data_IF_686855223667
#
_entry.id   IF_686855223667
#
_cell.length_a   1.000
_cell.length_b   1.000
_cell.length_c   1.000
_cell.angle_alpha   90.00
_cell.angle_beta   90.00
_cell.angle_gamma   90.00
#
_symmetry.space_group_name_H-M   'P 1'
#
loop_
_entity.id
_entity.type
_entity.pdbx_description
1 polymer ?
#
# COMPACT_ATOMS: atom_id res chain seq x y z
N UNK A 1 17.16 3.94 -19.88
CA UNK A 1 18.11 4.40 -19.45
C UNK A 1 17.83 3.76 -17.93
N UNK A 2 18.71 2.83 -17.08
CA UNK A 2 18.66 1.98 -16.35
C UNK A 2 18.46 2.74 -14.81
N UNK A 3 17.33 2.63 -13.96
CA UNK A 3 17.25 2.87 -13.04
C UNK A 3 18.56 3.26 -11.84
N UNK A 4 19.58 2.89 -12.32
CA UNK A 4 20.41 3.23 -11.41
C UNK A 4 20.76 4.76 -10.71
N UNK A 5 20.82 5.38 -9.07
CA UNK A 5 20.86 6.60 -9.07
C UNK A 5 22.50 7.19 -9.71
N UNK A 6 22.14 8.43 -10.41
CA UNK A 6 23.56 9.01 -11.41
C UNK A 6 24.44 9.89 -9.97
N UNK A 7 25.28 9.97 -9.65
CA UNK A 7 25.63 10.89 -8.82
C UNK A 7 25.57 12.25 -9.18
N UNK A 8 25.87 12.76 -10.50
CA UNK A 8 26.13 14.08 -11.09
C UNK A 8 24.21 14.39 -10.73
N UNK A 9 23.08 14.04 -10.79
CA UNK A 9 21.76 14.37 -10.96
C UNK A 9 21.56 14.71 -9.07
N UNK A 10 22.44 13.66 -8.30
CA UNK A 10 21.69 14.20 -6.90
C UNK A 10 23.15 14.70 -6.39
N UNK A 11 24.17 15.20 -6.25
CA UNK A 11 25.30 15.49 -5.62
C UNK A 11 25.11 17.35 -4.82
N UNK A 12 24.00 17.64 -5.73
CA UNK A 12 23.54 19.54 -5.25
C UNK A 12 22.34 19.14 -4.38
N UNK A 13 21.56 18.16 -4.45
CA UNK A 13 20.12 18.17 -3.88
C UNK A 13 20.54 17.83 -2.61
N UNK A 14 19.41 18.04 -1.55
CA UNK A 14 19.60 17.96 -0.28
C UNK A 14 18.18 17.24 -0.56
N UNK A 15 18.67 15.53 0.26
CA UNK A 15 18.06 14.45 -0.15
C UNK A 15 17.19 13.87 1.19
N UNK A 16 16.08 13.74 1.82
CA UNK A 16 15.89 13.12 2.81
C UNK A 16 15.25 11.77 3.06
N UNK A 17 16.15 10.85 3.86
CA UNK A 17 15.91 9.46 3.77
C UNK A 17 14.84 9.43 4.48
N UNK A 18 13.75 8.19 4.27
CA UNK A 18 12.58 7.74 5.42
C UNK A 18 13.23 6.67 5.71
N UNK A 19 14.21 6.24 7.10
CA UNK A 19 14.75 4.97 7.38
C UNK A 19 13.62 4.65 8.73
N UNK A 20 13.18 3.33 8.25
CA UNK A 20 11.95 2.65 9.07
C UNK A 20 12.85 1.35 10.08
N UNK A 21 14.26 1.58 9.96
CA UNK A 21 14.82 0.66 10.41
C UNK A 21 14.89 -0.88 9.85
N UNK A 22 13.49 -1.53 8.79
CA UNK A 22 13.64 -2.52 7.63
C UNK A 22 14.65 -2.60 7.12
N UNK A 23 15.04 -3.75 6.35
CA UNK A 23 16.14 -3.80 5.62
C UNK A 23 16.09 -3.13 4.48
N UNK A 24 15.27 -3.02 3.92
CA UNK A 24 14.99 -2.23 2.70
C UNK A 24 15.45 -0.43 2.68
N UNK A 25 14.83 0.35 3.76
CA UNK A 25 15.42 1.41 4.01
C UNK A 25 16.82 1.46 3.98
N UNK A 26 17.01 0.39 4.99
CA UNK A 26 18.57 0.62 5.48
C UNK A 26 19.50 0.37 4.13
N UNK A 27 19.10 -0.43 2.97
CA UNK A 27 19.89 -0.23 1.70
C UNK A 27 19.73 0.84 0.83
N UNK A 28 18.81 1.65 1.28
CA UNK A 28 18.81 3.11 0.69
C UNK A 28 20.16 3.70 1.19
N UNK A 29 20.33 3.74 2.32
CA UNK A 29 21.44 4.37 3.30
C UNK A 29 22.49 4.30 2.58
N UNK A 30 22.57 2.48 2.47
CA UNK A 30 24.00 2.37 1.70
C UNK A 30 24.19 2.48 0.14
N UNK A 31 23.28 2.37 -0.55
CA UNK A 31 23.48 3.35 -1.69
C UNK A 31 23.01 4.57 -2.07
N UNK A 32 22.92 5.74 -1.34
CA UNK A 32 24.01 6.64 -1.21
C UNK A 32 25.47 7.01 -0.21
N UNK A 33 25.33 6.31 0.55
CA UNK A 33 26.70 6.22 1.31
C UNK A 33 27.82 5.33 0.39
N UNK A 34 27.46 4.53 -0.78
CA UNK A 34 28.30 3.77 -2.20
C UNK A 34 28.64 5.11 -2.81
N UNK A 35 27.89 6.06 -3.23
CA UNK A 35 28.13 7.63 -4.06
C UNK A 35 28.63 8.38 -3.19
N UNK A 36 29.15 7.97 -1.94
CA UNK A 36 29.89 9.01 -1.49
C UNK A 36 28.45 10.52 -0.82
N UNK A 37 27.67 10.16 -0.86
CA UNK A 37 26.26 10.93 -0.27
C UNK A 37 26.18 10.61 1.21
N UNK A 38 25.81 11.52 1.88
CA UNK A 38 24.92 11.41 3.03
C UNK A 38 24.07 12.18 3.86
N UNK A 39 23.11 11.45 3.37
CA UNK A 39 21.23 12.35 2.96
C UNK A 39 21.19 12.52 5.13
N UNK A 40 19.92 12.92 4.88
CA UNK A 40 19.35 13.77 6.36
C UNK A 40 18.48 12.35 6.50
N UNK A 41 18.69 11.24 7.38
CA UNK A 41 17.98 9.97 7.74
C UNK A 41 16.12 10.81 8.69
N UNK A 42 15.31 10.14 8.50
CA UNK A 42 14.13 10.28 8.93
C UNK A 42 13.85 9.34 9.32
N UNK A 43 13.41 8.95 10.63
CA UNK A 43 12.32 7.90 11.68
C UNK A 43 11.42 8.46 11.35
N UNK A 44 9.97 8.04 11.12
CA UNK A 44 8.60 9.08 11.26
C UNK A 44 8.03 7.49 12.43
N UNK A 45 7.85 7.93 13.82
CA UNK A 45 6.93 8.20 14.71
C UNK A 45 5.14 8.02 14.45
N UNK A 46 4.72 6.51 14.52
CA UNK A 46 3.37 6.95 14.73
C UNK A 46 2.79 5.91 15.22
N UNK A 47 3.44 5.22 16.18
CA UNK A 47 2.83 4.30 17.10
C UNK A 47 1.81 4.89 18.46
N UNK A 48 1.60 3.93 18.54
CA UNK A 48 0.37 4.15 19.63
C UNK A 48 1.05 5.16 20.94
N UNK A 49 0.06 6.02 21.23
CA UNK A 49 0.48 6.84 22.77
C UNK A 49 1.06 5.88 23.87
N UNK A 50 1.97 6.67 24.76
CA UNK A 50 2.64 5.71 25.39
C UNK A 50 1.78 4.97 26.82
N UNK A 51 0.55 5.58 26.45
CA UNK A 51 -0.60 4.91 27.59
C UNK A 51 -1.27 3.78 26.98
N UNK A 52 -0.64 3.32 25.58
CA UNK A 52 -1.70 2.08 24.87
C UNK A 52 -0.60 0.86 24.83
N UNK A 53 -1.15 -0.32 26.02
CA UNK A 53 -0.46 -1.51 25.74
C UNK A 53 -0.52 -2.22 24.69
N UNK A 54 0.22 -1.69 23.62
CA UNK A 54 0.57 -2.47 22.08
C UNK A 54 2.00 -3.01 21.90
N UNK A 55 2.23 -4.26 21.59
CA UNK A 55 3.69 -5.05 21.35
C UNK A 55 4.08 -4.06 20.35
N UNK A 56 4.76 -3.15 20.22
CA UNK A 56 4.99 -2.01 19.47
C UNK A 56 6.26 -2.17 18.89
N UNK A 57 6.50 -2.62 17.55
CA UNK A 57 8.37 -3.08 17.09
C UNK A 57 8.93 -1.34 17.23
N UNK A 58 8.47 -0.08 17.61
CA UNK A 58 8.84 1.16 17.26
C UNK A 58 10.22 1.30 17.71
N UNK A 59 10.75 0.56 19.09
CA UNK A 59 11.80 1.03 19.84
C UNK A 59 12.68 -0.01 19.03
N UNK A 60 12.73 -1.51 18.92
CA UNK A 60 13.77 -2.17 18.15
C UNK A 60 13.67 -1.11 16.82
N UNK A 61 12.87 -1.07 15.94
CA UNK A 61 12.98 -0.25 14.65
C UNK A 61 13.59 0.69 14.74
N UNK A 62 13.77 1.71 15.64
CA UNK A 62 14.17 2.94 15.70
C UNK A 62 15.79 2.55 16.39
N UNK A 63 16.34 1.86 17.07
CA UNK A 63 17.33 1.24 17.85
C UNK A 63 18.24 0.90 15.49
N UNK A 64 17.43 -0.09 15.09
CA UNK A 64 18.01 -0.34 13.71
C UNK A 64 18.48 0.96 13.11
N UNK A 65 17.25 1.60 12.77
CA UNK A 65 17.49 2.89 12.08
C UNK A 65 18.32 3.81 12.63
N UNK A 66 18.62 4.10 13.83
CA UNK A 66 19.62 4.73 14.89
C UNK A 66 21.62 3.81 14.21
N UNK A 67 21.64 2.80 14.61
CA UNK A 67 22.68 1.64 14.22
C UNK A 67 23.20 1.89 12.57
N UNK A 68 22.27 1.88 12.15
CA UNK A 68 22.02 2.10 10.10
C UNK A 68 22.73 3.48 10.03
N UNK A 69 22.33 4.68 10.82
CA UNK A 69 23.01 5.98 10.46
C UNK A 69 23.84 6.25 10.79
N UNK A 70 24.22 5.30 11.86
CA UNK A 70 25.52 5.95 12.33
C UNK A 70 26.64 5.23 11.46
N UNK A 71 26.48 4.01 10.97
CA UNK A 71 27.33 3.44 10.05
C UNK A 71 27.73 4.03 9.17
N UNK A 72 26.81 4.83 8.33
CA UNK A 72 27.10 5.19 6.90
C UNK A 72 27.14 7.06 7.49
N UNK A 73 27.29 7.34 8.56
CA UNK A 73 28.03 8.35 9.12
C UNK A 73 26.80 9.99 8.49
N UNK A 74 25.56 9.13 8.83
CA UNK A 74 24.49 10.24 8.56
C UNK A 74 23.26 10.28 9.66
N UNK A 75 23.02 11.65 9.47
CA UNK A 75 22.24 12.17 10.76
C UNK A 75 20.47 11.59 10.55
N UNK A 76 20.46 11.06 11.89
CA UNK A 76 19.14 10.51 12.42
C UNK A 76 18.34 11.69 13.25
N UNK A 77 17.47 12.01 12.73
CA UNK A 77 16.22 12.53 12.96
C UNK A 77 14.71 11.80 13.31
N UNK A 78 14.16 11.59 14.26
CA UNK A 78 12.80 11.19 15.16
C UNK A 78 11.78 12.37 14.63
N UNK A 79 10.62 12.07 13.63
CA UNK A 79 9.74 13.26 13.37
C UNK A 79 8.56 12.26 13.82
N UNK A 80 7.34 13.02 14.58
CA UNK A 80 6.33 12.52 15.42
C UNK A 80 5.20 13.11 14.43
N UNK A 81 4.83 11.99 13.78
CA UNK A 81 3.35 11.93 12.68
C UNK A 81 1.84 11.55 13.75
N UNK A 82 2.23 10.61 15.07
CA UNK A 82 1.27 10.11 15.65
C UNK A 82 -0.03 10.76 15.01
N UNK A 83 -0.10 12.13 15.47
CA UNK A 83 -1.60 12.88 15.32
C UNK A 83 -1.76 12.75 13.99
N UNK A 84 -1.17 13.07 13.10
CA UNK A 84 -1.61 12.82 11.40
C UNK A 84 -2.05 11.20 11.00
N UNK A 85 -1.83 10.32 11.61
CA UNK A 85 -1.62 8.97 11.53
C UNK A 85 -3.17 8.87 11.61
N UNK A 86 -3.48 8.84 13.22
CA UNK A 86 -4.56 8.59 13.91
C UNK A 86 -5.51 9.57 13.74
N UNK A 87 -5.44 10.64 13.32
CA UNK A 87 -6.53 11.66 12.87
C UNK A 87 -7.17 11.41 11.21
N UNK A 88 -5.80 10.91 10.26
CA UNK A 88 -6.35 11.05 8.53
C UNK A 88 -6.29 9.51 8.35
N UNK A 89 -5.24 8.50 8.49
CA UNK A 89 -5.22 6.95 7.57
C UNK A 89 -6.15 6.23 8.66
N UNK A 90 -6.19 5.98 10.08
CA UNK A 90 -7.02 5.47 11.58
C UNK A 90 -8.54 5.81 10.61
N UNK A 91 -8.53 7.69 10.93
CA UNK A 91 -10.05 7.47 10.50
C UNK A 91 -10.82 7.14 9.40
N UNK A 92 -10.06 7.18 8.10
CA UNK A 92 -10.28 6.98 6.26
C UNK A 92 -10.72 5.43 6.77
N UNK A 93 -9.71 4.77 7.58
CA UNK A 93 -9.43 3.77 7.50
C UNK A 93 -11.02 2.68 8.19
N UNK A 94 -11.51 3.23 9.55
CA UNK A 94 -12.61 3.47 10.17
C UNK A 94 -13.97 3.61 9.70
N UNK A 95 -13.93 4.89 8.99
CA UNK A 95 -15.16 5.43 8.46
C UNK A 95 -15.59 4.95 6.98
N UNK A 96 -14.45 4.01 5.81
CA UNK A 96 -14.64 2.40 5.02
C UNK A 96 -15.19 1.52 5.54
N UNK A 97 -14.43 0.97 6.56
CA UNK A 97 -14.53 -0.18 7.36
C UNK A 97 -16.63 -0.21 7.82
N UNK A 98 -16.98 0.95 8.82
CA UNK A 98 -17.91 0.93 9.09
C UNK A 98 -19.21 0.97 7.99
N UNK A 99 -18.91 1.50 6.95
CA UNK A 99 -20.01 1.47 5.68
C UNK A 99 -19.21 0.54 4.64
N UNK A 100 -19.18 -0.70 5.28
CA UNK A 100 -19.00 -1.99 4.98
C UNK A 100 -17.56 -2.48 3.94
N UNK A 101 -16.93 -1.47 3.30
CA UNK A 101 -15.92 -1.39 2.46
C UNK A 101 -14.99 -2.18 2.87
N UNK A 102 -13.93 -2.49 2.05
CA UNK A 102 -12.50 -2.66 2.34
C UNK A 102 -10.96 -1.73 1.77
N UNK A 103 -11.29 -0.84 3.06
CA UNK A 103 -10.34 -0.06 3.10
C UNK A 103 -8.15 -0.35 2.66
N UNK A 104 -7.88 0.06 1.75
CA UNK A 104 -6.37 0.14 1.80
C UNK A 104 -5.71 1.54 2.66
N UNK A 105 -5.24 1.15 4.17
CA UNK A 105 -4.30 1.96 4.82
C UNK A 105 -3.02 2.03 4.31
N UNK A 106 -2.70 1.12 3.60
CA UNK A 106 -0.85 1.76 3.01
C UNK A 106 -0.98 3.09 1.97
N UNK A 107 -1.79 2.51 1.22
CA UNK A 107 -2.04 3.61 0.00
C UNK A 107 -2.11 4.83 0.45
N UNK A 108 -3.10 5.02 1.48
CA UNK A 108 -3.68 6.29 2.29
C UNK A 108 -1.78 6.88 3.34
N UNK A 109 -1.48 5.80 3.70
CA UNK A 109 0.14 6.12 4.73
C UNK A 109 0.51 6.34 3.48
N UNK A 110 1.32 6.41 2.22
CA UNK A 110 2.05 6.79 1.42
C UNK A 110 1.50 8.30 1.20
N UNK A 111 0.43 8.41 0.48
CA UNK A 111 -0.20 9.82 0.06
C UNK A 111 0.20 11.06 1.53
N UNK A 112 -0.59 10.74 2.66
CA UNK A 112 -0.93 11.36 3.90
C UNK A 112 0.21 11.34 4.68
N UNK A 113 1.23 10.47 5.26
CA UNK A 113 1.93 10.73 6.19
C UNK A 113 3.43 10.65 5.50
N UNK A 114 3.89 9.80 4.40
CA UNK A 114 5.44 9.24 4.13
C UNK A 114 5.51 10.94 3.02
N UNK A 115 4.41 10.96 2.42
CA UNK A 115 5.20 12.35 1.46
C UNK A 115 3.76 13.50 1.86
N UNK A 116 3.38 13.11 2.83
CA UNK A 116 2.01 14.71 3.06
C UNK A 116 3.11 15.05 4.09
N UNK A 117 2.56 14.77 5.81
CA UNK A 117 2.73 15.17 6.89
C UNK A 117 4.05 15.38 7.24
N UNK A 118 4.82 14.65 6.53
CA UNK A 118 6.52 14.00 6.86
C UNK A 118 6.64 15.55 5.71
N UNK A 119 6.45 16.01 4.43
CA UNK A 119 7.05 17.11 4.04
C UNK A 119 6.10 18.40 4.56
N UNK A 120 5.18 18.31 5.65
CA UNK A 120 4.54 19.29 5.75
C UNK A 120 5.38 20.23 7.27
N UNK A 121 6.24 18.36 7.87
CA UNK A 121 6.92 18.85 9.43
C UNK A 121 8.40 19.06 8.35
N UNK A 122 8.81 18.26 7.91
CA UNK A 122 10.09 18.53 7.25
C UNK A 122 10.52 18.71 6.06
N UNK A 123 9.97 17.13 5.25
CA UNK A 123 10.15 17.20 4.24
C UNK A 123 10.47 18.62 2.86
N UNK A 124 9.84 19.88 3.50
CA UNK A 124 9.45 20.98 2.56
C UNK A 124 11.32 21.62 2.57
N UNK A 125 12.15 21.07 3.47
CA UNK A 125 13.94 21.85 3.47
C UNK A 125 14.24 20.84 2.72
N UNK A 126 13.97 19.91 1.79
CA UNK A 126 14.66 18.91 0.76
C UNK A 126 14.07 19.03 -0.27
N UNK A 127 15.38 18.83 -1.87
CA UNK A 127 14.66 18.65 -3.11
C UNK A 127 13.79 17.22 -3.01
N UNK A 128 14.88 16.24 -2.68
CA UNK A 128 14.19 14.86 -2.80
C UNK A 128 13.69 14.14 -1.19
N UNK A 129 13.13 13.45 -1.36
CA UNK A 129 12.55 12.15 -0.64
C UNK A 129 13.05 10.79 -0.96
N UNK A 130 13.82 9.97 -0.18
CA UNK A 130 13.95 8.89 -0.77
C UNK A 130 13.34 8.02 0.25
N UNK A 131 12.62 7.04 -0.39
CA UNK A 131 12.17 5.65 0.72
C UNK A 131 12.78 4.15 -0.30
N UNK A 132 12.85 3.25 1.22
CA UNK A 132 12.77 2.23 0.05
C UNK A 132 11.80 1.02 -0.41
N UNK A 133 11.14 1.70 -1.47
CA UNK A 133 9.82 0.93 -1.88
C UNK A 133 10.15 0.61 -3.29
N UNK A 134 9.80 -0.66 -3.95
CA UNK A 134 9.94 -1.28 -4.88
C UNK A 134 9.55 -0.34 -5.79
N UNK A 135 9.45 0.53 -6.43
CA UNK A 135 9.03 1.67 -7.56
C UNK A 135 10.22 2.29 -7.98
N UNK A 136 9.87 2.63 -9.59
CA UNK A 136 10.88 3.51 -10.12
C UNK A 136 10.14 4.68 -10.56
N UNK A 137 10.83 5.66 -10.63
CA UNK A 137 10.55 6.66 -12.02
C UNK A 137 11.04 7.30 -13.02
N UNK A 138 10.67 7.52 -14.34
CA UNK A 138 10.96 8.03 -15.26
C UNK A 138 10.33 9.72 -15.87
N UNK A 139 11.23 10.03 -16.36
CA UNK A 139 10.98 11.76 -16.67
C UNK A 139 10.85 11.72 -18.44
N UNK A 140 9.52 11.79 -19.24
CA UNK A 140 9.65 12.12 -20.19
C UNK A 140 10.14 13.04 -21.06
N UNK A 141 10.19 13.07 -22.70
CA UNK A 141 10.30 14.37 -23.36
C UNK A 141 9.62 15.84 -22.74
N UNK A 142 8.49 15.77 -22.24
CA UNK A 142 7.69 16.59 -21.97
C UNK A 142 7.95 17.24 -20.10
N UNK A 143 9.08 16.91 -19.85
CA UNK A 143 9.93 16.70 -18.26
C UNK A 143 8.64 16.47 -17.24
N UNK A 144 7.59 15.38 -17.77
CA UNK A 144 6.37 14.64 -17.06
C UNK A 144 6.99 13.30 -15.91
N UNK A 145 7.08 13.61 -14.79
CA UNK A 145 7.51 12.69 -14.45
C UNK A 145 6.77 11.30 -13.98
N UNK A 146 6.97 10.38 -14.08
CA UNK A 146 5.79 8.99 -14.15
C UNK A 146 6.61 8.23 -13.45
N UNK A 147 5.43 7.38 -12.25
CA UNK A 147 5.77 6.52 -11.61
C UNK A 147 5.89 4.71 -12.63
N UNK A 148 6.90 4.37 -12.29
CA UNK A 148 7.49 3.20 -13.30
C UNK A 148 6.98 1.78 -12.23
N UNK A 149 6.80 0.70 -12.87
CA UNK A 149 6.37 -0.74 -11.92
C UNK A 149 8.80 -1.18 -11.85
N UNK A 150 8.42 -2.22 -11.16
CA UNK A 150 9.66 -2.75 -10.29
C UNK A 150 9.70 -3.80 -11.33
N UNK A 151 11.53 -3.91 -11.82
CA UNK A 151 11.56 -5.55 -12.01
C UNK A 151 11.07 -6.46 -11.28
N UNK A 152 10.84 -6.59 -10.13
CA UNK A 152 10.22 -7.64 -8.66
C UNK A 152 8.71 -7.54 -9.00
N UNK A 153 8.47 -8.95 -9.82
CA UNK A 153 6.86 -9.18 -9.89
C UNK A 153 5.90 -9.20 -8.70
N UNK A 154 6.43 -9.51 -7.56
CA UNK A 154 6.32 -9.88 -6.42
C UNK A 154 5.97 -8.50 -5.79
N UNK A 155 7.45 -8.16 -5.29
CA UNK A 155 7.41 -6.91 -4.69
C UNK A 155 7.00 -5.65 -4.87
N UNK A 156 6.63 -5.49 -6.69
CA UNK A 156 6.19 -3.94 -7.16
C UNK A 156 4.86 -3.19 -6.34
N UNK A 157 5.39 -2.20 -5.46
CA UNK A 157 4.50 -1.34 -5.49
C UNK A 157 4.24 0.00 -5.19
N UNK A 158 4.10 -0.10 -6.47
CA UNK A 158 3.53 0.94 -7.44
C UNK A 158 2.12 1.43 -7.04
N UNK A 159 1.50 -0.11 -6.97
CA UNK A 159 -0.15 0.04 -6.33
C UNK A 159 -0.15 0.57 -5.22
N UNK A 160 0.63 0.65 -4.04
CA UNK A 160 0.41 1.51 -2.80
C UNK A 160 1.36 3.03 -3.36
N UNK A 161 1.52 3.49 -4.32
CA UNK A 161 1.71 4.55 -4.71
C UNK A 161 1.34 5.42 -5.16
N UNK A 162 0.45 4.53 -5.88
CA UNK A 162 -0.86 5.01 -7.20
C UNK A 162 -2.16 5.86 -6.25
N UNK A 163 -2.30 6.77 -5.36
CA UNK A 163 -2.63 7.71 -4.86
C UNK A 163 -1.62 9.10 -4.27
N UNK A 164 -0.55 8.75 -4.75
CA UNK A 164 0.09 10.02 -3.87
C UNK A 164 0.19 11.10 -5.17
N UNK A 165 0.09 12.32 -4.78
CA UNK A 165 -0.02 13.42 -5.94
C UNK A 165 1.33 13.93 -6.83
N UNK A 166 0.85 14.60 -7.77
CA UNK A 166 1.90 14.67 -8.79
C UNK A 166 3.33 15.26 -7.92
N UNK A 167 2.85 16.42 -7.05
CA UNK A 167 3.95 17.55 -6.65
C UNK A 167 5.02 16.46 -5.52
N UNK A 168 4.15 15.78 -4.83
CA UNK A 168 4.69 14.18 -4.12
C UNK A 168 5.76 13.07 -4.49
N UNK A 169 5.26 12.76 -5.94
CA UNK A 169 6.11 12.15 -7.22
C UNK A 169 7.14 12.80 -7.78
N UNK A 170 6.96 14.01 -7.80
CA UNK A 170 8.23 14.95 -8.37
C UNK A 170 9.25 14.47 -7.27
N UNK A 171 8.94 14.76 -6.01
CA UNK A 171 9.96 14.89 -4.95
C UNK A 171 9.95 13.34 -4.60
N UNK A 172 9.88 11.98 -4.73
CA UNK A 172 10.08 10.58 -4.59
C UNK A 172 10.78 10.78 -5.24
N UNK A 173 12.01 9.63 -4.63
CA UNK A 173 12.85 8.74 -5.23
C UNK A 173 13.47 7.49 -4.46
N UNK A 174 13.15 6.68 -5.35
CA UNK A 174 13.20 5.01 -4.84
C UNK A 174 14.69 4.45 -5.19
N UNK A 175 15.61 4.41 -4.33
CA UNK A 175 17.24 3.95 -4.60
C UNK A 175 17.18 2.40 -4.94
N UNK A 176 16.47 1.66 -4.36
CA UNK A 176 16.59 0.55 -4.44
C UNK A 176 15.16 -0.62 -5.42
N UNK A 177 14.40 0.64 -6.16
CA UNK A 177 13.50 0.31 -6.95
C UNK A 177 13.78 -0.60 -8.28
N UNK A 178 15.10 -0.71 -8.81
CA UNK A 178 15.75 -1.40 -9.78
C UNK A 178 16.64 -2.79 -9.23
N UNK A 179 16.12 -3.05 -8.34
CA UNK A 179 16.46 -4.47 -7.41
C UNK A 179 15.25 -5.22 -7.40
N UNK A 180 15.62 -6.43 -7.14
CA UNK A 180 14.63 -7.56 -6.80
C UNK A 180 15.01 -8.04 -5.46
N UNK A 181 14.15 -8.40 -4.82
CA UNK A 181 14.42 -8.44 -3.26
C UNK A 181 15.38 -9.20 -2.97
N UNK A 182 15.56 -10.18 -3.44
CA UNK A 182 16.84 -11.55 -2.95
C UNK A 182 18.20 -10.36 -3.37
N UNK A 183 18.31 -8.95 -4.24
CA UNK A 183 19.34 -8.64 -4.47
C UNK A 183 19.24 -7.53 -3.02
N UNK A 184 18.70 -7.11 -2.94
CA UNK A 184 18.65 -6.06 -1.59
C UNK A 184 19.10 -6.96 -0.60
N UNK A 185 18.57 -8.15 0.16
CA UNK A 185 18.65 -9.09 1.01
C UNK A 185 20.20 -9.44 0.52
N UNK A 186 20.97 -9.66 -0.30
CA UNK A 186 22.22 -10.31 -0.16
C UNK A 186 23.52 -9.21 -0.27
N UNK A 187 22.71 -7.36 -0.52
CA UNK A 187 23.34 -6.53 -0.04
C UNK A 187 23.23 -6.14 0.86
N UNK A 188 22.18 -6.76 2.00
CA UNK A 188 22.09 -6.13 3.36
C UNK A 188 23.28 -7.10 3.90
N UNK A 189 23.30 -8.37 3.51
CA UNK A 189 23.99 -9.49 4.65
C UNK A 189 25.83 -9.15 3.55
N UNK A 190 25.79 -8.67 2.76
CA UNK A 190 27.47 -8.13 2.61
C UNK A 190 27.90 -7.34 3.26
N UNK A 191 27.04 -5.90 3.20
CA UNK A 191 27.20 -5.22 3.83
C UNK A 191 27.60 -5.22 5.35
N UNK A 192 26.91 -6.24 5.93
CA UNK A 192 26.75 -6.95 7.66
C UNK A 192 26.07 -5.69 8.02
N UNK A 193 24.68 -5.57 7.36
CA UNK A 193 23.88 -4.57 7.98
C UNK A 193 23.19 -5.41 9.64
N UNK A 194 22.94 -4.88 10.58
CA UNK A 194 22.15 -4.84 11.98
C UNK A 194 20.93 -5.96 11.57
N UNK A 195 20.32 -5.25 10.83
CA UNK A 195 18.73 -6.03 10.17
C UNK A 195 18.89 -6.83 9.28
N UNK A 196 19.75 -7.29 8.35
CA UNK A 196 19.78 -7.96 7.38
C UNK A 196 19.24 -9.39 7.70
N UNK A 197 18.69 -10.22 8.45
CA UNK A 197 18.25 -11.33 8.54
C UNK A 197 17.00 -11.15 9.09
N UNK A 198 16.57 -9.79 9.43
CA UNK A 198 14.72 -9.20 9.66
C UNK A 198 14.19 -9.48 9.13
N UNK A 199 13.06 -10.67 9.22
CA UNK A 199 11.71 -10.65 8.03
C UNK A 199 11.27 -8.98 7.96
N UNK A 200 10.26 -8.99 6.86
CA UNK A 200 10.10 -7.96 5.90
C UNK A 200 8.91 -7.75 7.36
N UNK A 201 8.05 -6.75 7.06
CA UNK A 201 6.91 -6.16 8.09
C UNK A 201 5.67 -6.79 7.60
N UNK A 202 4.68 -7.64 8.63
CA UNK A 202 3.60 -8.69 8.17
C UNK A 202 2.70 -7.58 8.52
N UNK A 203 1.71 -7.26 7.56
CA UNK A 203 0.27 -6.50 8.58
C UNK A 203 0.42 -5.03 7.96
N UNK A 204 0.08 -4.50 8.36
CA UNK A 204 -0.22 -2.65 8.36
C UNK A 204 0.47 -2.04 8.44
N UNK A 205 1.12 -1.64 7.74
CA UNK A 205 2.89 -0.22 7.58
C UNK A 205 2.51 0.11 8.67
N UNK A 206 3.83 0.60 9.41
CA UNK A 206 4.40 0.95 10.74
C UNK A 206 3.62 0.88 11.89
N UNK A 207 2.07 -0.35 11.93
CA UNK A 207 1.88 -0.70 13.23
C UNK A 207 2.34 -2.31 13.66
N UNK A 208 3.43 -2.55 13.10
CA UNK A 208 3.99 -3.78 13.25
C UNK A 208 3.66 -4.95 13.39
N UNK A 209 3.68 -5.68 14.47
CA UNK A 209 3.10 -7.45 14.29
C UNK A 209 1.17 -6.91 14.93
N UNK A 210 0.67 -6.04 14.83
CA UNK A 210 -0.83 -5.87 15.22
C UNK A 210 -1.62 -6.73 14.21
N UNK A 211 -2.08 -7.27 14.87
CA UNK A 211 -3.38 -7.93 13.51
C UNK A 211 -4.43 -7.16 13.20
N UNK A 212 -4.71 -7.38 12.11
CA UNK A 212 -5.52 -6.13 11.37
C UNK A 212 -7.04 -6.12 11.88
N UNK A 213 -8.02 -7.18 12.07
CA UNK A 213 -9.00 -7.87 13.39
C UNK A 213 -8.79 -7.29 14.58
N UNK A 214 -7.65 -7.44 15.39
CA UNK A 214 -7.39 -6.83 16.70
C UNK A 214 -7.70 -5.79 16.26
N UNK A 215 -6.78 -4.99 15.89
CA UNK A 215 -6.96 -3.25 15.40
C UNK A 215 -8.45 -3.07 15.10
N UNK A 216 -9.08 -3.59 14.39
CA UNK A 216 -10.62 -2.88 14.19
C UNK A 216 -10.89 -3.19 15.22
N UNK A 217 -11.20 -4.75 15.81
CA UNK A 217 -12.08 -4.54 16.89
C UNK A 217 -11.41 -3.64 18.49
N UNK A 218 -10.63 -3.32 18.29
CA UNK A 218 -10.44 -2.29 19.42
C UNK A 218 -11.33 -0.73 19.00
N UNK A 219 -11.31 -0.36 17.75
CA UNK A 219 -12.14 0.87 17.61
C UNK A 219 -13.56 0.70 17.17
N UNK A 220 -14.07 -0.37 16.84
CA UNK A 220 -15.23 -0.74 16.42
C UNK A 220 -16.12 -2.16 17.44
N UNK A 221 -15.08 -2.80 17.55
CA UNK A 221 -16.03 -3.69 18.58
C UNK A 221 -16.33 -5.15 18.45
N UNK A 222 -17.11 -5.87 18.34
CA UNK A 222 -17.91 -6.82 17.93
C UNK A 222 -19.41 -6.60 17.86
N UNK A 223 -19.67 -6.84 16.44
CA UNK A 223 -21.68 -6.81 16.32
C UNK A 223 -21.70 -8.28 15.48
N UNK A 224 -22.00 -8.74 16.32
CA UNK A 224 -22.73 -10.15 15.61
C UNK A 224 -24.01 -9.68 14.75
N UNK A 225 -23.91 -10.83 13.68
CA UNK A 225 -25.08 -10.41 12.79
C UNK A 225 -25.08 -11.74 12.19
N UNK A 226 -26.02 -12.17 11.13
CA UNK A 226 -26.53 -13.22 10.53
C UNK A 226 -25.31 -13.25 9.59
N UNK A 227 -25.13 -15.35 9.37
CA UNK A 227 -24.13 -15.54 8.21
C UNK A 227 -25.42 -16.03 7.51
N UNK A 228 -25.12 -15.75 5.80
CA UNK A 228 -26.57 -16.36 5.25
C UNK A 228 -25.80 -16.85 3.49
N UNK A 229 -26.30 -18.35 3.34
CA UNK A 229 -25.85 -18.70 2.26
C UNK A 229 -26.68 -18.05 1.09
N UNK A 230 -26.16 -17.50 -0.21
CA UNK A 230 -27.00 -16.70 -0.70
C UNK A 230 -27.88 -17.76 -2.01
N UNK A 231 -27.55 -18.34 -2.62
CA UNK A 231 -28.11 -19.07 -3.07
C UNK A 231 -29.33 -20.45 -2.69
N UNK A 232 -29.64 -20.35 -1.30
CA UNK A 232 -30.72 -20.77 -0.71
C UNK A 232 -31.13 -20.21 0.84
N UNK A 233 -30.84 -19.05 0.67
CA UNK A 233 -31.46 -18.23 1.94
C UNK A 233 -31.44 -18.74 3.41
N UNK A 234 -30.54 -19.68 3.46
CA UNK A 234 -30.04 -20.45 4.68
C UNK A 234 -29.48 -19.77 5.57
N UNK A 235 -29.38 -19.84 6.83
CA UNK A 235 -28.58 -19.11 7.79
C UNK A 235 -27.41 -20.65 8.33
N UNK A 236 -26.34 -19.66 7.64
CA UNK A 236 -25.03 -21.20 8.22
C UNK A 236 -24.21 -20.37 9.77
N UNK A 237 -24.56 -18.93 10.13
CA UNK A 237 -24.41 -19.31 11.42
C UNK A 237 -23.74 -17.79 12.14
N UNK A 238 -22.99 -17.41 12.31
CA UNK A 238 -23.22 -15.84 13.48
C UNK A 238 -21.61 -15.18 12.48
N UNK A 239 -21.58 -14.57 12.26
CA UNK A 239 -20.30 -13.30 12.27
C UNK A 239 -19.90 -12.33 13.35
N UNK A 240 -18.94 -12.32 13.81
CA UNK A 240 -18.64 -11.00 15.15
C UNK A 240 -18.73 -9.73 15.06
N UNK A 241 -18.62 -9.34 13.34
CA UNK A 241 -18.78 -8.05 12.90
C UNK A 241 -18.70 -8.07 11.39
N UNK A 242 -19.30 -7.10 10.18
CA UNK A 242 -18.80 -7.34 9.22
C UNK A 242 -17.39 -6.63 8.47
N UNK A 243 -17.13 -5.92 9.41
CA UNK A 243 -15.78 -5.32 9.14
C UNK A 243 -14.56 -6.76 9.50
N UNK A 244 -14.65 -7.66 9.89
CA UNK A 244 -13.97 -8.87 9.78
C UNK A 244 -13.29 -9.21 9.01
N UNK A 245 -14.79 -9.31 7.49
CA UNK A 245 -15.01 -9.84 6.66
C UNK A 245 -14.52 -8.87 5.15
N UNK A 246 -13.77 -9.68 4.18
CA UNK A 246 -13.87 -9.27 2.67
C UNK A 246 -14.12 -9.63 1.45
N UNK A 247 -15.15 -9.17 0.90
CA UNK A 247 -15.38 -10.03 -0.51
C UNK A 247 -14.33 -10.76 -1.01
N UNK A 248 -14.64 -11.84 -1.83
CA UNK A 248 -13.70 -13.23 -1.84
C UNK A 248 -13.40 -13.93 -0.55
N UNK A 249 -13.04 -13.60 0.40
CA UNK A 249 -12.54 -14.07 1.81
C UNK A 249 -13.07 -15.44 1.66
N UNK A 250 -11.91 -16.45 1.99
CA UNK A 250 -12.47 -17.74 2.12
C UNK A 250 -12.12 -18.50 3.34
N UNK A 251 -10.75 -17.83 3.62
CA UNK A 251 -9.95 -18.72 5.35
C UNK A 251 -10.47 -17.82 6.07
N UNK A 252 -10.49 -18.03 7.47
CA UNK A 252 -10.75 -17.46 8.83
C UNK A 252 -12.21 -17.20 9.07
N UNK A 253 -12.86 -17.57 8.78
CA UNK A 253 -14.96 -17.49 8.79
C UNK A 253 -15.10 -18.48 10.19
N UNK A 254 -14.79 -19.33 9.96
CA UNK A 254 -15.31 -20.28 11.19
C UNK A 254 -16.15 -21.33 10.84
N UNK A 255 -16.64 -21.22 9.71
CA UNK A 255 -17.90 -22.13 9.47
C UNK A 255 -17.82 -23.27 9.17
N UNK A 256 -18.53 -24.13 9.60
CA UNK A 256 -18.78 -25.93 8.87
C UNK A 256 -19.16 -26.48 8.21
N UNK A 257 -19.32 -26.97 7.42
CA UNK A 257 -19.72 -27.39 5.84
C UNK A 257 -19.29 -26.47 4.92
N UNK A 258 -17.93 -25.91 5.28
CA UNK A 258 -17.86 -25.01 3.77
C UNK A 258 -17.13 -26.17 2.82
N UNK A 259 -16.50 -25.67 1.74
CA UNK A 259 -15.91 -24.07 1.98
C UNK A 259 -16.42 -23.11 1.53
N UNK A 260 -16.35 -22.05 2.06
CA UNK A 260 -17.35 -20.64 2.39
C UNK A 260 -16.68 -19.55 1.33
N UNK A 261 -17.10 -18.33 0.28
CA UNK A 261 -16.86 -17.71 0.05
C UNK A 261 -17.48 -16.28 0.61
N UNK A 262 -17.33 -15.22 1.18
CA UNK A 262 -17.97 -14.00 1.25
C UNK A 262 -18.19 -13.47 -0.18
N UNK A 263 -19.43 -13.55 -0.15
CA UNK A 263 -19.79 -12.34 -1.69
C UNK A 263 -20.71 -11.04 -1.55
N UNK A 264 -20.83 -10.62 -0.60
CA UNK A 264 -21.93 -9.89 -0.41
C UNK A 264 -21.97 -9.37 1.53
N UNK A 265 -22.06 -7.99 1.68
CA UNK A 265 -22.17 -7.36 3.00
C UNK A 265 -23.51 -6.31 2.95
N UNK A 266 -24.56 -6.98 3.97
CA UNK A 266 -25.57 -6.54 3.88
C UNK A 266 -25.42 -5.14 5.03
N UNK A 267 -24.80 -4.12 4.97
CA UNK A 267 -24.49 -3.06 5.99
C UNK A 267 -26.14 -3.03 7.27
N UNK A 268 -26.98 -2.46 6.72
CA UNK A 268 -27.91 -1.99 6.74
C UNK A 268 -28.53 -3.34 7.69
N UNK A 269 -29.04 -4.75 6.90
CA UNK A 269 -29.33 -5.39 7.90
C UNK A 269 -28.54 -5.98 9.03
N UNK A 270 -27.25 -5.42 8.71
CA UNK A 270 -26.03 -6.49 9.51
C UNK A 270 -25.66 -8.09 9.00
N UNK A 271 -25.56 -8.20 7.79
CA UNK A 271 -25.92 -9.74 6.96
C UNK A 271 -24.93 -10.04 6.33
N UNK A 272 -24.32 -10.96 6.26
CA UNK A 272 -23.27 -11.31 5.54
C UNK A 272 -23.64 -12.54 4.91
N UNK A 273 -23.91 -12.16 3.11
CA UNK A 273 -23.65 -13.35 2.48
C UNK A 273 -22.37 -14.36 2.22
N UNK A 274 -22.61 -15.46 2.05
CA UNK A 274 -21.65 -16.60 1.55
C UNK A 274 -22.46 -17.61 0.65
N UNK A 275 -21.12 -17.90 -0.33
CA UNK A 275 -21.75 -19.09 -1.48
C UNK A 275 -20.94 -19.98 -1.46
N UNK A 276 -21.55 -21.24 -1.60
CA UNK A 276 -20.85 -22.55 -1.31
C UNK A 276 -20.60 -22.86 -2.89
N UNK A 277 -18.68 -23.96 -1.79
CA UNK A 277 -18.40 -24.23 -2.97
C UNK A 277 -16.57 -24.16 -3.43
N UNK A 278 -15.94 -24.91 -3.68
CA UNK A 278 -14.08 -24.31 -4.27
C UNK A 278 -13.85 -23.18 -4.75
N UNK A 279 -15.02 -22.99 -5.88
CA UNK A 279 -14.92 -21.82 -6.67
C UNK A 279 -16.09 -21.47 -7.22
N UNK A 280 -16.69 -20.57 -6.34
CA UNK A 280 -18.13 -20.47 -7.02
C UNK A 280 -18.39 -19.00 -8.04
N UNK A 281 -19.06 -19.43 -8.80
CA UNK A 281 -18.96 -18.49 -9.94
C UNK A 281 -19.64 -16.72 -9.00
N UNK A 282 -20.47 -16.68 -8.34
CA UNK A 282 -20.63 -15.81 -7.29
C UNK A 282 -19.74 -14.80 -6.79
N UNK A 283 -18.46 -15.47 -6.74
CA UNK A 283 -17.09 -14.82 -6.23
C UNK A 283 -16.32 -14.28 -7.24
N UNK A 284 -16.56 -13.70 -8.50
CA UNK A 284 -15.74 -13.10 -9.81
C UNK A 284 -17.36 -12.84 -10.33
N UNK A 285 -16.03 -11.74 -10.79
CA UNK A 285 -16.45 -10.34 -11.42
C UNK A 285 -15.69 -9.64 -12.79
N UNK A 286 -16.37 -9.77 -13.86
CA UNK A 286 -15.87 -9.40 -15.07
C UNK A 286 -15.75 -7.76 -15.17
N UNK A 287 -16.92 -7.00 -15.08
CA UNK A 287 -17.34 -5.71 -15.36
C UNK A 287 -17.47 -5.11 -13.81
N UNK A 288 -16.47 -3.97 -13.54
CA UNK A 288 -17.01 -3.31 -11.92
C UNK A 288 -16.78 -1.43 -12.74
N UNK A 289 -17.53 -1.17 -11.51
CA UNK A 289 -16.88 0.51 -11.44
C UNK A 289 -16.31 0.90 -10.30
N UNK A 290 -15.49 2.22 -11.06
CA UNK A 290 -14.48 3.00 -10.62
C UNK A 290 -15.05 3.99 -10.38
N UNK A 291 -14.79 5.18 -9.48
CA UNK A 291 -14.90 6.76 -8.87
C UNK A 291 -13.74 7.28 -8.48
N UNK A 292 -13.82 8.41 -8.40
CA UNK A 292 -12.88 9.25 -8.08
C UNK A 292 -11.30 9.39 -8.64
N UNK A 293 -11.53 8.73 -9.59
CA UNK A 293 -9.92 8.63 -10.54
C UNK A 293 -9.12 9.43 -10.07
N UNK A 294 -7.81 9.22 -9.64
CA UNK A 294 -6.69 10.21 -9.51
C UNK A 294 -5.62 9.76 -10.31
N UNK A 295 -5.64 10.63 -10.99
CA UNK A 295 -4.40 10.59 -11.83
C UNK A 295 -3.09 11.32 -11.02
N UNK A 296 -2.17 10.31 -11.71
CA UNK A 296 -0.92 10.43 -11.01
C UNK A 296 -0.22 11.63 -11.35
N UNK A 297 -0.11 11.77 -12.86
CA UNK A 297 0.84 12.67 -13.54
C UNK A 297 -0.04 13.86 -14.39
N UNK A 298 -0.98 13.74 -15.18
CA UNK A 298 -2.01 14.10 -15.88
C UNK A 298 -3.18 13.29 -16.00
N UNK A 299 -4.16 14.02 -16.51
CA UNK A 299 -5.75 13.30 -16.73
C UNK A 299 -5.32 12.63 -17.82
N UNK A 300 -5.62 11.05 -18.35
CA UNK A 300 -5.63 10.79 -19.52
C UNK A 300 -7.17 9.84 -19.74
N UNK A 301 -7.17 9.92 -20.92
CA UNK A 301 -8.12 8.83 -21.21
C UNK A 301 -7.91 7.55 -22.32
N UNK A 302 -7.23 6.93 -21.67
CA UNK A 302 -6.61 5.30 -22.18
C UNK A 302 -7.86 4.25 -22.53
N UNK A 303 -7.91 3.55 -23.29
CA UNK A 303 -9.27 2.89 -23.63
C UNK A 303 -8.68 1.67 -23.27
N UNK A 304 -7.35 1.20 -23.47
CA UNK A 304 -6.75 -0.30 -22.97
C UNK A 304 -5.48 -0.03 -22.28
N UNK A 305 -5.80 -0.94 -21.11
CA UNK A 305 -4.93 -0.64 -19.60
C UNK A 305 -4.93 -2.15 -19.48
N UNK A 306 -3.89 -2.59 -18.19
CA UNK A 306 -4.10 -2.79 -17.50
C UNK A 306 -4.15 -2.14 -16.16
N UNK A 307 -4.44 -3.13 -15.23
CA UNK A 307 -4.62 -3.14 -13.74
C UNK A 307 -4.36 -3.77 -12.87
N UNK A 308 -4.92 -3.66 -11.44
CA UNK A 308 -4.57 -4.57 -10.04
C UNK A 308 -5.61 -4.20 -9.11
N UNK A 309 -6.16 -4.52 -8.65
CA UNK A 309 -7.06 -4.69 -7.41
C UNK A 309 -6.77 -4.86 -6.06
N UNK A 310 -5.55 -5.73 -6.01
CA UNK A 310 -4.61 -6.07 -4.95
C UNK A 310 -3.10 -5.92 -4.68
N UNK A 311 -2.73 -6.57 -4.22
CA UNK A 311 -0.97 -6.69 -3.83
C UNK A 311 -0.60 -7.70 -4.47
N UNK A 312 -0.89 -8.17 -5.80
CA UNK A 312 -0.29 -9.52 -6.06
C UNK A 312 0.24 -9.44 -7.49
N UNK A 313 1.28 -10.60 -7.75
CA UNK A 313 2.03 -10.45 -8.73
C UNK A 313 1.09 -10.64 -10.19
N UNK A 314 1.08 -9.74 -11.41
CA UNK A 314 1.15 -9.83 -12.64
C UNK A 314 -0.17 -8.74 -12.37
N UNK A 315 -0.52 -7.97 -14.03
CA UNK A 315 -1.52 -7.35 -14.43
C UNK A 315 -2.54 -7.60 -14.76
N UNK A 316 -3.47 -7.24 -14.93
CA UNK A 316 -5.15 -7.88 -15.70
C UNK A 316 -5.10 -7.03 -16.86
N UNK A 317 -5.24 -7.51 -17.75
CA UNK A 317 -5.88 -6.75 -19.04
C UNK A 317 -6.94 -5.96 -19.02
N UNK A 318 -7.75 -5.00 -19.53
CA UNK A 318 -9.17 -4.22 -19.33
C UNK A 318 -9.15 -2.84 -20.36
N UNK A 319 -10.80 -2.86 -20.41
CA UNK A 319 -10.96 -1.39 -21.00
C UNK A 319 -11.57 -0.97 -20.38
N UNK A 320 -11.58 0.26 -20.25
CA UNK A 320 -11.80 1.33 -19.72
C UNK A 320 -12.73 2.10 -20.35
N UNK A 321 -14.38 2.18 -19.78
CA UNK A 321 -15.42 3.18 -20.12
C UNK A 321 -15.76 3.84 -19.42
N UNK A 322 -15.58 5.50 -20.06
CA UNK A 322 -16.15 6.45 -19.04
C UNK A 322 -17.64 6.58 -18.85
N UNK A 323 -17.74 6.81 -17.44
CA UNK A 323 -19.52 7.00 -17.35
C UNK A 323 -19.63 8.06 -16.84
N UNK A 324 -18.93 9.11 -16.09
CA UNK A 324 -18.75 10.21 -15.99
C UNK A 324 -17.75 11.05 -15.76
N UNK A 325 -17.67 12.23 -14.37
CA UNK A 325 -16.16 13.08 -14.45
C UNK A 325 -15.57 11.97 -13.35
N UNK A 326 -14.57 11.40 -13.90
CA UNK A 326 -13.46 10.73 -12.78
C UNK A 326 -13.82 9.37 -12.56
N UNK A 327 -15.13 9.17 -13.37
CA UNK A 327 -16.05 7.39 -13.09
C UNK A 327 -15.63 6.78 -14.20
N UNK A 328 -15.82 5.52 -14.28
CA UNK A 328 -15.35 4.57 -15.40
C UNK A 328 -16.15 3.10 -15.22
N UNK A 329 -16.59 2.51 -16.22
CA UNK A 329 -16.65 1.12 -15.88
C UNK A 329 -14.91 0.58 -16.35
N UNK A 330 -15.05 -0.51 -15.39
CA UNK A 330 -13.93 -1.53 -15.67
C UNK A 330 -14.14 -2.59 -16.61
N UNK A 331 -13.71 -3.26 -17.88
CA UNK A 331 -14.48 -4.14 -18.59
C UNK A 331 -12.65 -5.03 -18.47
N UNK A 332 -12.70 -6.13 -17.56
CA UNK A 332 -11.68 -7.20 -17.28
C UNK A 332 -11.40 -8.34 -18.42
N UNK A 333 -10.78 -8.30 -19.42
CA UNK A 333 -10.37 -9.63 -20.26
C UNK A 333 -11.05 -10.68 -19.61
N UNK A 334 -10.39 -11.27 -18.75
CA UNK A 334 -11.47 -12.41 -17.59
C UNK A 334 -11.70 -12.08 -16.34
N UNK A 335 -12.47 -13.18 -16.20
CA UNK A 335 -13.13 -12.50 -14.67
C UNK A 335 -12.43 -12.94 -13.73
N UNK A 336 -12.41 -11.53 -12.66
CA UNK A 336 -11.92 -11.49 -11.67
C UNK A 336 -11.98 -12.03 -10.28
N UNK A 337 -11.28 -12.70 -9.54
CA UNK A 337 -12.21 -13.25 -7.95
C UNK A 337 -12.37 -12.24 -7.02
N UNK A 338 -12.87 -11.43 -6.21
CA UNK A 338 -12.90 -10.65 -5.05
C UNK A 338 -13.05 -9.60 -5.39
N UNK A 339 -13.49 -8.94 -6.48
CA UNK A 339 -13.98 -7.45 -6.69
C UNK A 339 -14.40 -7.11 -5.49
N UNK A 340 -13.43 -5.81 -4.54
CA UNK A 340 -14.58 -5.48 -3.06
C UNK A 340 -14.17 -4.24 -3.32
N UNK A 341 -15.42 -3.31 -2.76
CA UNK A 341 -15.68 -2.22 -2.71
C UNK A 341 -14.83 -1.16 -1.59
N UNK A 342 -14.36 -0.20 -2.04
CA UNK A 342 -13.25 0.46 -1.12
C UNK A 342 -11.89 0.42 -1.37
N UNK A 343 -11.71 -1.31 -2.44
CA UNK A 343 -10.33 -0.89 -2.82
C UNK A 343 -10.07 -0.09 -3.88
N UNK A 344 -8.49 -0.12 -3.81
CA UNK A 344 -8.17 0.65 -5.29
C UNK A 344 -7.85 0.09 -6.35
N UNK A 345 -8.44 0.20 -7.29
CA UNK A 345 -8.29 -0.72 -8.39
C UNK A 345 -7.22 0.51 -9.17
N UNK A 346 -6.28 0.08 -9.65
CA UNK A 346 -4.79 0.68 -9.74
C UNK A 346 -4.53 0.27 -11.15
N UNK A 347 -4.29 1.58 -11.90
CA UNK A 347 -4.70 1.80 -13.52
C UNK A 347 -3.03 1.88 -13.92
N UNK A 348 -2.72 0.73 -14.84
CA UNK A 348 -1.23 1.17 -15.68
C UNK A 348 -1.64 1.23 -17.11
N UNK A 349 -0.55 1.55 -17.59
CA UNK A 349 -0.73 1.36 -19.39
C UNK A 349 -0.65 0.08 -19.99
N UNK A 350 -0.82 -0.18 -20.92
CA UNK A 350 -1.07 -1.68 -21.36
C UNK A 350 -0.16 -2.54 -21.46
N UNK A 351 1.09 -1.85 -21.65
CA UNK A 351 2.51 -2.68 -21.36
C UNK A 351 2.83 -2.31 -19.84
N UNK A 352 1.79 -2.36 -18.93
CA UNK A 352 2.06 -2.43 -17.57
C UNK A 352 3.38 -1.35 -16.87
N UNK A 353 3.75 -1.19 -17.57
CA UNK A 353 5.36 -0.24 -17.25
C UNK A 353 5.12 0.85 -16.35
N UNK A 354 3.65 2.13 -16.72
CA UNK A 354 3.37 3.37 -16.10
C UNK A 354 2.52 3.34 -15.38
N UNK A 355 2.84 3.27 -14.14
CA UNK A 355 0.89 3.07 -13.04
C UNK A 355 0.47 5.17 -13.52
N UNK A 356 -0.72 4.63 -14.04
CA UNK A 356 -1.35 5.67 -14.54
C UNK A 356 -1.84 6.72 -13.37
N UNK A 357 -2.72 5.77 -12.36
CA UNK A 357 -3.07 6.23 -11.28
C UNK A 357 -3.97 5.25 -10.71
N UNK A 358 -5.42 5.49 -9.87
CA UNK A 358 -6.31 4.81 -9.09
C UNK A 358 -7.50 5.21 -9.12
N UNK A 359 -8.28 4.25 -8.71
CA UNK A 359 -9.64 5.14 -8.39
C UNK A 359 -10.59 3.29 -7.21
N UNK A 360 -10.99 4.11 -6.54
CA UNK A 360 -12.48 3.13 -5.43
C UNK A 360 -13.04 2.35 -6.22
N UNK A 361 -13.01 1.05 -6.14
CA UNK A 361 -13.62 0.27 -6.83
C UNK A 361 -15.30 0.22 -6.07
N UNK A 362 -16.55 0.53 -6.49
CA UNK A 362 -17.60 0.82 -6.23
C UNK A 362 -18.41 -0.68 -6.57
N UNK A 363 -19.26 -0.51 -6.68
CA UNK A 363 -20.82 -1.56 -6.45
C UNK A 363 -21.53 -1.44 -7.36
#
# INVERSE_FOLDING_TARGET
MTGMMDIDELKDKRIAVLLSGGVDSSVVVYEFARLGLHPDCFYIKIGPEETEEWDCSSEEDLEMATAVSHKYGCRLEVIDCHREYWGQVTRYTMDKVRAGFTPNPDVMCNRLIKFGAFDEKRGHDYDLIATGHYAQTETDEAGRKWLVTSPDPVKDQTDFLAQIYDWQLKKALFPIGHYVKDEVRQIAEREHLVNAKRKDSQGICFLGKINYNDYIRRYLGEQPGDVIELETDKKIGQHKGLWFHTIGQRKGMGFGGGPWFVVKKDVANNVLYVSHGYDPETAYKQDFAIHDMHWLTEELSPREVTFKIRHTPGYLPATLEPTGEGSFIVHAKDKIHGVAPGQFCVIYDAQHHRCLGSAEITI
#
